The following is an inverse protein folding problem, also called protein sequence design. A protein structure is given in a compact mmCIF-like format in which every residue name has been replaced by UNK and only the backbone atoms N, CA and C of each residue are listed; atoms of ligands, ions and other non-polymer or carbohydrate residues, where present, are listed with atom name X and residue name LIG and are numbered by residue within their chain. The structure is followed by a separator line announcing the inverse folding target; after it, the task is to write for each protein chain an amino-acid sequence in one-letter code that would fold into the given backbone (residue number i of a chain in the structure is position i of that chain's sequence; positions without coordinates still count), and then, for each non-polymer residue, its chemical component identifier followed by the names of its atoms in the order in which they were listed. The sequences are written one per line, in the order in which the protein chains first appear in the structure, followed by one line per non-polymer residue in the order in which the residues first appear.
data_IF_811041992945
#
_entry.id   IF_811041992945
#
_cell.length_a   1.000
_cell.length_b   1.000
_cell.length_c   1.000
_cell.angle_alpha   90.00
_cell.angle_beta   90.00
_cell.angle_gamma   90.00
#
_symmetry.space_group_name_H-M   'P 1'
#
loop_
_entity.id
_entity.type
_entity.pdbx_description
1 polymer ?
#
# COMPACT_ATOMS: atom_id res chain seq x y z
N UNK A 1 17.05 -11.91 8.62
CA UNK A 1 16.88 -10.26 9.09
C UNK A 1 15.73 -10.19 9.87
N UNK A 2 15.20 -9.19 10.32
CA UNK A 2 13.82 -8.99 11.07
C UNK A 2 12.53 -9.41 9.53
N UNK A 3 11.76 -10.12 9.97
CA UNK A 3 10.83 -9.85 9.05
C UNK A 3 11.05 -11.56 7.88
N UNK A 4 11.95 -12.28 8.10
CA UNK A 4 12.15 -12.98 7.19
C UNK A 4 11.98 -14.46 8.25
N UNK A 5 12.27 -15.98 7.62
CA UNK A 5 12.39 -17.09 8.23
C UNK A 5 12.57 -18.07 7.37
N UNK A 6 13.59 -19.04 7.96
CA UNK A 6 14.11 -19.98 7.12
C UNK A 6 13.41 -21.48 7.12
N UNK A 7 12.50 -21.90 6.22
CA UNK A 7 11.64 -23.08 6.34
C UNK A 7 12.88 -24.13 5.73
N UNK A 8 12.93 -25.50 5.97
CA UNK A 8 13.41 -26.53 5.54
C UNK A 8 12.74 -27.02 4.20
N UNK A 9 13.01 -27.29 2.66
CA UNK A 9 12.43 -27.47 1.82
C UNK A 9 13.16 -28.52 0.84
N UNK A 10 12.90 -29.37 0.11
CA UNK A 10 13.06 -30.60 -0.82
C UNK A 10 12.38 -30.22 -2.06
N UNK A 11 13.82 -30.23 -2.95
CA UNK A 11 13.54 -29.58 -4.67
C UNK A 11 12.96 -31.16 -5.42
N UNK A 12 12.09 -30.84 -6.11
CA UNK A 12 10.99 -32.01 -6.60
C UNK A 12 11.19 -31.81 -8.23
N UNK A 13 11.99 -32.54 -8.64
CA UNK A 13 12.27 -32.11 -10.33
C UNK A 13 10.66 -33.00 -10.97
N UNK A 14 9.82 -31.93 -11.64
CA UNK A 14 8.88 -32.37 -12.22
C UNK A 14 9.60 -34.40 -13.03
N UNK A 15 8.94 -35.48 -12.78
CA UNK A 15 9.26 -36.62 -13.21
C UNK A 15 10.41 -37.25 -13.08
N UNK A 16 11.24 -36.85 -12.16
CA UNK A 16 12.68 -37.63 -11.74
C UNK A 16 13.15 -37.26 -9.95
N UNK A 17 12.02 -37.19 -9.05
CA UNK A 17 12.09 -37.26 -7.82
C UNK A 17 12.34 -35.77 -7.08
N UNK A 18 12.65 -36.20 -5.64
CA UNK A 18 12.96 -35.21 -4.39
C UNK A 18 14.81 -35.34 -4.25
N UNK A 19 15.75 -34.17 -4.37
CA UNK A 19 16.54 -34.20 -4.19
C UNK A 19 16.65 -33.83 -2.70
N UNK A 20 18.05 -33.92 -2.00
CA UNK A 20 18.00 -33.52 -0.61
C UNK A 20 17.79 -32.07 -0.25
N UNK A 21 17.74 -31.60 1.32
CA UNK A 21 17.55 -30.42 1.79
C UNK A 21 17.90 -29.78 1.71
N UNK A 22 17.16 -28.53 1.01
CA UNK A 22 17.60 -27.16 0.88
C UNK A 22 17.38 -26.04 1.76
N UNK A 23 17.11 -24.67 1.79
CA UNK A 23 16.36 -23.95 3.03
C UNK A 23 15.93 -22.81 2.59
N UNK A 24 15.06 -22.34 2.09
CA UNK A 24 13.85 -21.26 1.62
C UNK A 24 13.78 -20.43 2.65
N UNK A 25 14.10 -18.90 2.26
CA UNK A 25 13.93 -17.61 2.80
C UNK A 25 12.46 -17.42 2.78
N UNK A 26 11.74 -17.21 3.69
CA UNK A 26 10.10 -16.60 3.42
C UNK A 26 9.85 -15.67 4.38
N UNK A 27 8.96 -14.87 4.05
CA UNK A 27 8.64 -13.73 5.10
C UNK A 27 7.83 -14.26 5.87
N UNK A 28 8.21 -13.33 6.96
CA UNK A 28 7.37 -13.15 8.29
C UNK A 28 5.86 -12.82 7.78
N UNK A 29 4.58 -13.22 8.29
CA UNK A 29 3.46 -12.76 8.23
C UNK A 29 2.54 -12.95 9.45
N UNK A 30 2.65 -11.81 10.30
CA UNK A 30 1.88 -11.79 11.41
C UNK A 30 0.51 -10.98 11.60
N UNK A 31 -0.63 -11.40 12.52
CA UNK A 31 -1.67 -10.54 13.00
C UNK A 31 -1.40 -9.55 13.88
N UNK A 32 -1.62 -7.64 13.04
CA UNK A 32 -1.36 -6.80 13.18
C UNK A 32 -2.63 -6.03 14.12
N UNK A 33 -2.88 -5.47 15.52
CA UNK A 33 -4.15 -5.28 15.69
C UNK A 33 -4.07 -3.92 15.91
N UNK A 34 -4.63 -3.21 15.34
CA UNK A 34 -4.66 -1.90 15.66
C UNK A 34 -5.56 -1.21 16.81
N UNK A 35 -5.29 -0.45 17.66
CA UNK A 35 -6.08 -0.02 18.97
C UNK A 35 -5.94 1.26 18.84
N UNK A 36 -7.52 2.10 18.48
CA UNK A 36 -7.16 3.43 18.68
C UNK A 36 -8.02 4.17 19.45
N UNK A 37 -7.28 5.13 20.48
CA UNK A 37 -7.84 5.62 22.11
C UNK A 37 -8.51 4.33 22.59
N UNK A 38 -8.21 3.12 22.55
CA UNK A 38 -8.68 2.22 23.56
C UNK A 38 -9.62 1.09 22.60
N UNK A 39 -10.07 1.58 21.61
CA UNK A 39 -10.93 0.86 20.86
C UNK A 39 -10.08 -0.36 20.01
N UNK A 40 -10.89 -1.40 20.23
CA UNK A 40 -10.33 -2.15 18.36
C UNK A 40 -10.93 -2.18 17.23
N UNK A 41 -9.86 -1.39 16.27
CA UNK A 41 -10.21 -0.88 15.10
C UNK A 41 -10.12 -2.28 13.64
N UNK A 42 -9.14 -2.35 13.98
CA UNK A 42 -8.51 -3.29 12.47
C UNK A 42 -7.80 -4.07 13.48
N UNK A 43 -7.68 -5.78 12.14
CA UNK A 43 -6.36 -7.03 12.70
C UNK A 43 -6.20 -6.94 11.00
N UNK A 44 -4.78 -6.66 10.43
CA UNK A 44 -4.26 -6.61 9.54
C UNK A 44 -3.13 -7.82 9.51
N UNK A 45 -3.26 -8.95 8.43
CA UNK A 45 -2.14 -9.73 8.24
C UNK A 45 -0.89 -8.63 7.39
N UNK A 46 0.18 -8.26 8.21
CA UNK A 46 1.38 -7.63 7.52
C UNK A 46 2.62 -8.53 8.18
N UNK A 47 3.61 -7.82 7.14
CA UNK A 47 5.27 -8.40 7.85
C UNK A 47 5.46 -7.61 9.29
N UNK A 48 5.41 -8.42 9.89
CA UNK A 48 5.77 -7.33 11.33
C UNK A 48 7.24 -6.36 12.10
N UNK A 49 7.85 -5.77 10.40
CA UNK A 49 8.54 -4.72 10.48
C UNK A 49 8.11 -2.89 10.08
N UNK A 50 8.44 -2.27 10.80
CA UNK A 50 8.16 -1.12 11.12
C UNK A 50 6.57 -0.75 10.94
N UNK A 51 6.26 -1.23 12.58
CA UNK A 51 4.69 -1.75 12.89
C UNK A 51 4.65 0.00 13.09
N UNK A 52 5.27 0.85 13.23
CA UNK A 52 4.70 2.09 13.84
C UNK A 52 4.90 3.21 12.10
N UNK A 53 5.11 2.62 11.30
CA UNK A 53 5.07 3.53 9.88
C UNK A 53 3.42 2.85 9.32
N UNK A 54 3.26 1.39 9.23
CA UNK A 54 2.13 0.86 9.30
C UNK A 54 0.99 1.57 9.62
N UNK A 55 0.76 1.20 11.09
CA UNK A 55 -0.08 2.22 11.81
C UNK A 55 -0.31 3.00 11.85
N UNK A 56 0.59 4.49 11.25
CA UNK A 56 0.48 5.65 11.03
C UNK A 56 -0.41 6.01 9.90
N UNK A 57 0.54 5.29 8.46
CA UNK A 57 -0.30 5.55 7.02
C UNK A 57 -1.21 4.78 6.98
N UNK A 58 -1.72 3.85 7.37
CA UNK A 58 -3.02 3.09 7.58
C UNK A 58 -4.21 3.57 8.24
N UNK A 59 -3.72 4.60 9.56
CA UNK A 59 -4.80 5.56 9.36
C UNK A 59 -5.08 7.01 8.96
N UNK A 60 -3.96 7.18 8.00
CA UNK A 60 -4.03 8.20 7.51
C UNK A 60 -4.99 7.70 5.52
N UNK A 61 -4.52 6.57 5.88
CA UNK A 61 -5.33 6.00 4.21
C UNK A 61 -6.45 6.31 4.54
N UNK A 62 -6.76 5.68 5.52
CA UNK A 62 -8.43 5.34 6.35
C UNK A 62 -9.31 6.74 6.01
N UNK A 63 -8.67 7.86 5.92
CA UNK A 63 -9.19 9.28 6.27
C UNK A 63 -9.83 9.18 8.05
N UNK A 64 -8.95 8.57 8.97
CA UNK A 64 -9.39 8.62 10.15
C UNK A 64 -8.76 9.72 10.86
N UNK A 65 -7.51 10.50 10.54
CA UNK A 65 -6.55 11.06 10.55
C UNK A 65 -5.47 11.71 9.66
N UNK A 66 -4.95 13.58 9.68
CA UNK A 66 -3.83 13.83 9.21
C UNK A 66 -2.86 13.67 9.76
N UNK A 67 -1.36 13.89 9.32
CA UNK A 67 -0.22 12.95 9.33
C UNK A 67 -0.01 14.09 11.12
N UNK A 68 -0.11 15.04 11.29
CA UNK A 68 -0.23 15.46 12.31
C UNK A 68 -1.29 15.58 13.55
N UNK A 69 -2.16 14.75 13.28
CA UNK A 69 -3.38 14.10 14.62
C UNK A 69 -3.03 13.08 14.44
N UNK A 70 -1.55 12.11 13.92
CA UNK A 70 -1.46 10.59 14.40
C UNK A 70 -0.37 10.45 15.67
N UNK A 71 -0.69 10.49 16.89
CA UNK A 71 -0.21 10.29 18.61
C UNK A 71 1.05 9.19 18.27
N UNK A 72 1.68 8.97 19.24
CA UNK A 72 2.77 8.35 19.51
C UNK A 72 2.00 6.81 19.16
N UNK A 73 2.76 5.81 18.44
CA UNK A 73 2.32 4.40 18.37
C UNK A 73 3.12 3.41 19.62
N UNK A 74 2.55 2.80 20.52
CA UNK A 74 2.97 1.79 20.79
C UNK A 74 2.24 0.61 20.70
N UNK A 75 3.72 -0.49 20.86
CA UNK A 75 3.61 -1.82 19.90
C UNK A 75 3.98 -2.53 20.93
N UNK A 76 3.22 -3.66 20.90
CA UNK A 76 3.12 -4.49 22.38
C UNK A 76 3.11 -6.16 21.49
N UNK A 77 4.10 -6.98 21.53
CA UNK A 77 4.25 -8.14 21.04
C UNK A 77 3.50 -9.28 21.82
N UNK A 78 2.36 -9.87 21.23
CA UNK A 78 1.68 -11.08 21.97
C UNK A 78 2.19 -12.78 21.61
N UNK A 79 2.69 -13.75 22.30
CA UNK A 79 3.15 -15.23 22.11
C UNK A 79 1.83 -15.86 21.95
N UNK A 80 2.21 -16.38 20.81
CA UNK A 80 0.76 -17.46 20.66
C UNK A 80 1.18 -18.63 20.42
N UNK A 81 1.95 -19.16 21.29
CA UNK A 81 2.71 -20.55 21.24
C UNK A 81 2.72 -20.92 19.74
N UNK A 82 2.88 -21.98 19.52
CA UNK A 82 2.96 -22.91 17.97
C UNK A 82 2.17 -22.07 16.87
N UNK A 83 1.45 -21.23 17.17
CA UNK A 83 1.15 -20.31 16.09
C UNK A 83 1.92 -18.70 15.64
N UNK A 84 3.23 -18.79 16.05
CA UNK A 84 3.70 -17.08 16.15
C UNK A 84 3.02 -16.55 16.87
N UNK A 85 3.53 -15.06 16.85
CA UNK A 85 3.78 -14.02 17.30
C UNK A 85 2.87 -13.08 16.59
N UNK A 86 1.86 -12.33 17.34
CA UNK A 86 1.00 -10.79 16.94
C UNK A 86 1.72 -10.06 17.18
N UNK A 87 0.84 -8.90 17.17
CA UNK A 87 1.23 -7.35 17.12
C UNK A 87 0.05 -7.11 18.05
N UNK A 88 0.02 -5.80 18.88
CA UNK A 88 -1.11 -4.92 19.22
C UNK A 88 -0.77 -3.43 19.36
N UNK A 89 -0.82 -2.84 18.19
CA UNK A 89 -0.28 -1.55 17.73
C UNK A 89 -1.50 -0.60 18.73
N UNK A 90 -1.06 0.51 19.20
CA UNK A 90 -1.90 1.41 19.94
C UNK A 90 -1.50 2.71 20.05
N UNK A 91 -2.67 3.76 19.34
CA UNK A 91 -2.15 5.19 19.26
C UNK A 91 -3.43 5.88 19.09
N UNK A 92 -3.36 6.87 19.90
CA UNK A 92 -4.56 7.74 20.41
C UNK A 92 -4.28 9.38 19.08
N UNK A 93 -5.95 9.17 18.90
CA UNK A 93 -5.90 10.65 17.40
C UNK A 93 -7.15 10.90 19.08
N UNK A 94 -6.88 12.84 17.96
CA UNK A 94 -7.79 13.59 18.99
C UNK A 94 -9.16 13.53 18.98
N UNK A 95 -9.90 13.93 20.40
CA UNK A 95 -10.80 13.38 20.81
C UNK A 95 -12.13 13.71 20.06
N UNK A 96 -12.06 14.80 18.75
CA UNK A 96 -12.80 15.28 17.57
C UNK A 96 -12.99 13.96 16.51
N UNK A 97 -11.95 13.26 16.76
CA UNK A 97 -12.15 11.61 15.70
C UNK A 97 -12.79 10.48 16.38
N UNK A 98 -13.15 10.42 17.52
CA UNK A 98 -13.43 9.47 18.42
C UNK A 98 -15.04 8.70 17.73
N UNK A 99 -15.78 9.87 17.24
CA UNK A 99 -17.06 9.81 16.82
C UNK A 99 -17.07 8.82 15.38
N UNK A 100 -16.14 9.14 14.26
CA UNK A 100 -15.73 8.87 13.18
C UNK A 100 -15.08 7.32 13.45
N UNK A 101 -14.47 7.24 14.35
CA UNK A 101 -13.88 5.70 15.31
C UNK A 101 -15.13 4.76 15.18
N UNK A 102 -16.12 5.08 16.25
CA UNK A 102 -16.59 3.85 16.92
C UNK A 102 -17.80 3.98 15.68
N UNK A 103 -17.94 5.01 15.05
CA UNK A 103 -18.77 4.68 13.69
C UNK A 103 -18.54 3.38 12.58
N UNK A 104 -16.90 4.00 12.70
CA UNK A 104 -16.41 2.61 11.54
C UNK A 104 -16.20 1.36 12.40
N UNK A 105 -15.93 1.26 13.50
CA UNK A 105 -15.30 0.25 13.92
C UNK A 105 -16.04 -0.69 13.99
N UNK A 106 -17.61 -0.27 14.60
CA UNK A 106 -18.96 -1.19 14.81
C UNK A 106 -19.07 -1.32 13.37
N UNK A 107 -18.80 -0.73 12.00
CA UNK A 107 -18.78 -1.21 11.15
C UNK A 107 -18.60 -2.63 10.36
N UNK A 108 -17.11 -2.58 11.17
CA UNK A 108 -16.24 -3.12 10.69
C UNK A 108 -16.01 -4.87 11.61
N UNK A 109 -16.58 -4.79 12.48
CA UNK A 109 -16.89 -6.27 13.70
C UNK A 109 -18.42 -6.55 13.00
N UNK A 110 -18.90 -5.90 11.86
CA UNK A 110 -19.68 -7.05 10.72
C UNK A 110 -19.51 -7.95 9.74
N UNK A 111 -18.27 -7.54 9.58
CA UNK A 111 -17.87 -8.19 7.76
C UNK A 111 -16.46 -9.74 8.30
N UNK A 112 -16.94 -10.56 9.01
CA UNK A 112 -16.35 -11.91 8.67
C UNK A 112 -15.79 -12.45 7.51
N UNK A 113 -14.66 -12.15 6.85
CA UNK A 113 -14.00 -13.17 5.43
C UNK A 113 -12.95 -12.41 4.83
N UNK A 114 -11.80 -13.71 4.71
CA UNK A 114 -10.83 -13.80 4.19
C UNK A 114 -10.58 -13.09 3.11
N UNK A 115 -10.37 -11.38 3.29
CA UNK A 115 -9.66 -11.04 2.24
C UNK A 115 -10.42 -10.04 1.11
N UNK A 116 -12.05 -10.09 1.48
CA UNK A 116 -12.90 -8.56 0.84
C UNK A 116 -12.04 -7.47 1.79
N UNK A 117 -11.51 -6.70 1.20
CA UNK A 117 -11.24 -5.36 2.16
C UNK A 117 -12.57 -4.62 2.28
N UNK A 118 -12.49 -4.65 3.83
CA UNK A 118 -13.87 -4.10 4.35
C UNK A 118 -14.90 -2.60 3.61
N UNK A 119 -15.67 -2.93 2.12
CA UNK A 119 -15.86 -2.01 1.49
C UNK A 119 -17.51 -1.76 2.79
N UNK A 120 -17.68 -0.47 2.97
CA UNK A 120 -17.79 -0.44 3.92
C UNK A 120 -19.82 0.23 3.11
N UNK A 121 -19.59 -0.93 2.24
CA UNK A 121 -21.14 -0.59 1.47
C UNK A 121 -20.70 0.09 0.07
N UNK A 122 -21.52 -0.28 -1.41
CA UNK A 122 -21.03 0.46 -2.41
C UNK A 122 -21.02 1.78 -2.49
N UNK A 123 -21.71 2.57 -1.31
CA UNK A 123 -21.47 4.58 -1.38
C UNK A 123 -20.34 4.47 -1.02
N UNK A 124 -19.65 3.31 -0.30
CA UNK A 124 -18.21 4.26 0.47
C UNK A 124 -17.28 3.66 -0.69
N UNK A 125 -17.39 2.69 -1.46
CA UNK A 125 -16.63 2.56 -2.25
C UNK A 125 -16.38 3.96 -3.89
N UNK A 126 -18.02 4.27 -4.22
CA UNK A 126 -17.90 5.80 -4.81
C UNK A 126 -18.05 6.82 -4.23
N UNK A 127 -17.58 7.45 -2.88
CA UNK A 127 -17.20 8.57 -2.22
C UNK A 127 -16.36 9.23 -2.83
N UNK A 128 -16.38 10.03 -3.65
CA UNK A 128 -15.20 11.13 -3.86
C UNK A 128 -13.96 11.55 -3.25
N UNK A 129 -13.20 10.86 -3.87
CA UNK A 129 -11.58 11.65 -3.36
C UNK A 129 -11.12 13.54 -3.51
N UNK A 130 -10.83 13.95 -2.43
CA UNK A 130 -10.54 15.15 -2.13
C UNK A 130 -9.25 14.97 -3.77
N UNK A 131 -9.41 16.35 -4.53
CA UNK A 131 -8.50 16.37 -5.76
C UNK A 131 -7.28 16.63 -5.33
N UNK A 132 -6.13 16.31 -5.73
CA UNK A 132 -5.16 16.72 -5.56
C UNK A 132 -4.75 18.01 -6.24
N UNK A 133 -3.98 19.22 -5.21
CA UNK A 133 -3.70 20.17 -5.65
C UNK A 133 -2.81 20.55 -6.46
N UNK A 134 -1.82 19.37 -6.73
CA UNK A 134 -0.44 19.14 -8.13
C UNK A 134 -0.87 18.59 -8.96
N UNK A 135 0.02 18.64 -10.05
CA UNK A 135 0.62 17.89 -10.98
C UNK A 135 1.73 16.95 -10.70
N UNK A 136 2.54 15.96 -10.92
CA UNK A 136 3.71 15.60 -11.18
C UNK A 136 4.37 16.35 -12.31
N UNK A 137 5.60 16.68 -11.81
CA UNK A 137 6.51 17.04 -12.85
C UNK A 137 8.31 16.40 -13.17
N UNK A 138 7.77 15.03 -12.49
CA UNK A 138 8.54 13.75 -13.01
C UNK A 138 8.64 13.62 -14.30
N UNK A 139 9.89 13.66 -14.79
CA UNK A 139 9.74 13.61 -16.49
C UNK A 139 10.11 11.48 -16.50
N UNK A 140 9.70 10.78 -17.76
CA UNK A 140 10.11 9.73 -18.04
C UNK A 140 11.24 8.97 -17.52
N UNK A 141 12.21 9.43 -17.47
CA UNK A 141 14.01 9.30 -17.29
C UNK A 141 14.00 9.25 -15.44
N UNK A 142 13.51 10.08 -14.73
CA UNK A 142 13.15 10.43 -13.52
C UNK A 142 12.32 9.23 -12.69
N UNK A 143 11.43 8.10 -13.48
CA UNK A 143 10.76 7.23 -12.84
C UNK A 143 11.61 6.23 -13.29
N UNK A 144 12.15 6.26 -14.35
CA UNK A 144 13.32 4.97 -14.61
C UNK A 144 14.24 4.63 -13.68
N UNK A 145 15.03 6.31 -13.62
CA UNK A 145 15.93 6.36 -11.88
C UNK A 145 15.47 5.37 -10.92
N UNK A 146 13.95 5.83 -10.34
CA UNK A 146 13.13 5.42 -9.20
C UNK A 146 13.12 3.60 -9.69
N UNK A 147 12.62 3.55 -10.60
CA UNK A 147 12.30 1.68 -10.70
C UNK A 147 13.83 0.96 -10.68
N UNK A 148 14.99 1.73 -11.41
CA UNK A 148 16.07 0.93 -11.14
C UNK A 148 16.68 0.76 -9.92
N UNK A 149 16.54 1.95 -9.10
CA UNK A 149 17.24 2.49 -7.23
C UNK A 149 16.46 1.42 -6.91
N UNK A 150 15.00 0.87 -6.90
CA UNK A 150 13.96 0.05 -6.49
C UNK A 150 14.77 -1.88 -5.76
N UNK A 151 15.48 -2.28 -7.00
CA UNK A 151 15.82 -3.24 -7.07
C UNK A 151 16.52 -3.83 -5.81
N UNK A 152 17.90 -2.66 -6.37
CA UNK A 152 18.68 -2.45 -5.02
C UNK A 152 18.28 -2.67 -3.58
N UNK A 153 17.18 -1.86 -3.34
CA UNK A 153 16.93 -1.11 -1.84
C UNK A 153 15.45 -2.69 -1.30
N UNK A 154 14.88 -3.55 -2.24
CA UNK A 154 14.07 -4.42 -2.00
C UNK A 154 14.58 -5.46 -1.18
N UNK A 155 15.32 -5.14 0.08
CA UNK A 155 15.89 -6.43 0.86
C UNK A 155 15.44 -7.86 1.28
N UNK A 156 13.94 -7.71 1.68
CA UNK A 156 13.12 -8.82 1.81
C UNK A 156 12.50 -9.27 0.63
N UNK A 157 12.32 -8.19 -0.14
CA UNK A 157 12.05 -9.19 -1.59
C UNK A 157 12.80 -9.64 -2.22
N UNK A 158 14.11 -9.14 -2.17
CA UNK A 158 15.28 -10.16 -2.82
C UNK A 158 15.91 -11.14 -2.04
N UNK A 159 15.40 -11.25 -1.05
CA UNK A 159 15.71 -12.61 0.33
C UNK A 159 14.68 -13.52 0.09
N UNK A 160 13.45 -13.20 0.17
CA UNK A 160 12.07 -14.06 0.16
C UNK A 160 11.44 -14.19 -1.46
N UNK A 161 11.91 -13.15 -2.20
CA UNK A 161 10.50 -13.09 -3.74
C UNK A 161 9.26 -13.40 -3.09
N UNK A 162 8.43 -12.82 -2.28
CA UNK A 162 7.08 -13.10 -1.75
C UNK A 162 6.38 -11.81 -0.95
N UNK A 163 6.98 -10.71 -1.46
CA UNK A 163 6.88 -9.19 -0.18
C UNK A 163 6.46 -8.47 -1.69
N UNK A 164 5.52 -7.24 -1.62
CA UNK A 164 5.59 -6.33 -2.31
C UNK A 164 6.14 -5.03 -1.86
N UNK A 165 6.68 -4.34 -2.54
CA UNK A 165 7.59 -2.91 -2.17
C UNK A 165 6.78 -1.88 -2.77
N UNK A 166 6.93 -0.54 -1.82
CA UNK A 166 6.62 0.49 -2.32
C UNK A 166 7.49 1.58 -2.02
N UNK A 167 7.72 2.50 -2.94
CA UNK A 167 9.34 3.34 -3.07
C UNK A 167 8.38 4.74 -3.19
N UNK A 168 9.14 5.81 -2.59
CA UNK A 168 9.02 7.38 -2.58
C UNK A 168 10.10 7.87 -3.31
N UNK A 169 9.43 8.35 -4.55
CA UNK A 169 11.30 9.12 -5.40
C UNK A 169 10.40 10.90 -5.00
N UNK A 170 11.70 11.46 -5.32
CA UNK A 170 11.19 12.82 -5.51
C UNK A 170 11.03 12.60 -7.17
N UNK A 171 11.14 14.01 -7.46
CA UNK A 171 10.80 14.26 -8.73
C UNK A 171 11.95 14.10 -9.63
N UNK A 172 13.24 13.65 -9.58
CA UNK A 172 14.49 13.67 -10.19
C UNK A 172 14.87 12.50 -10.30
N UNK A 173 14.29 11.26 -9.39
CA UNK A 173 13.88 9.99 -9.18
C UNK A 173 14.75 9.63 -8.55
N UNK A 174 15.53 10.22 -7.48
CA UNK A 174 16.29 9.88 -6.41
C UNK A 174 15.37 9.03 -5.57
N UNK A 175 15.39 7.77 -5.09
CA UNK A 175 14.69 6.85 -3.95
C UNK A 175 15.10 7.77 -2.76
N UNK A 176 13.88 8.20 -1.88
CA UNK A 176 14.15 8.84 -0.32
C UNK A 176 13.10 7.87 0.39
N UNK A 177 12.69 6.88 0.27
CA UNK A 177 11.84 6.01 1.10
C UNK A 177 11.48 4.62 0.45
N UNK A 178 11.58 3.43 1.02
CA UNK A 178 10.70 2.22 0.40
C UNK A 178 10.22 1.40 1.87
N UNK A 179 9.44 0.63 1.91
CA UNK A 179 8.79 -0.46 2.61
C UNK A 179 8.51 -1.46 1.65
N UNK A 180 8.53 -2.36 2.73
CA UNK A 180 7.83 -3.83 1.91
C UNK A 180 6.86 -4.79 3.07
N UNK A 181 6.62 -5.63 2.00
CA UNK A 181 5.20 -6.40 3.12
C UNK A 181 4.92 -7.31 2.44
N UNK A 182 4.46 -8.56 3.00
CA UNK A 182 3.81 -9.54 2.06
C UNK A 182 1.96 -9.14 1.10
N UNK A 183 1.55 -7.51 2.07
CA UNK A 183 0.63 -6.29 1.40
C UNK A 183 0.74 -5.90 0.98
N UNK A 184 0.58 -5.70 -0.43
CA UNK A 184 0.74 -4.25 -1.46
C UNK A 184 0.07 -3.21 -0.73
N UNK A 185 -1.06 -3.33 0.01
CA UNK A 185 -1.76 -2.61 0.65
C UNK A 185 -0.66 -1.77 2.12
N UNK A 186 -0.67 -3.05 2.58
CA UNK A 186 0.05 -2.55 3.81
C UNK A 186 1.72 -1.59 3.64
N UNK A 187 2.24 -2.43 2.30
CA UNK A 187 3.48 -1.53 1.88
C UNK A 187 3.45 -0.21 1.58
N UNK A 188 2.52 0.37 1.18
CA UNK A 188 1.79 1.67 0.25
C UNK A 188 1.95 2.52 2.06
N UNK A 189 0.62 1.71 2.75
CA UNK A 189 0.70 2.26 4.41
C UNK A 189 1.79 2.36 5.09
N UNK A 190 2.56 1.40 5.31
CA UNK A 190 4.08 1.72 5.69
C UNK A 190 5.16 3.13 5.20
N UNK A 191 4.32 3.32 3.73
CA UNK A 191 5.39 4.12 2.91
C UNK A 191 4.66 5.39 3.23
N UNK A 192 3.41 5.41 3.26
CA UNK A 192 2.86 7.11 3.67
C UNK A 192 3.31 7.13 5.01
N UNK A 193 3.21 6.11 6.28
CA UNK A 193 3.70 6.50 7.75
C UNK A 193 4.94 7.13 7.44
N UNK A 194 5.82 6.22 6.72
CA UNK A 194 7.47 6.77 7.04
C UNK A 194 7.38 7.93 6.46
N UNK A 195 6.41 8.55 5.47
CA UNK A 195 6.58 9.76 4.95
C UNK A 195 6.20 11.02 5.89
N UNK A 196 4.96 10.54 6.61
CA UNK A 196 4.42 11.23 7.89
C UNK A 196 5.22 11.59 8.27
N UNK A 197 5.76 10.57 9.35
CA UNK A 197 6.57 10.68 10.24
C UNK A 197 7.93 11.54 10.09
N UNK A 198 8.49 11.45 8.64
CA UNK A 198 9.89 12.05 8.38
C UNK A 198 9.19 14.17 7.96
N UNK A 199 8.38 13.53 8.16
CA UNK A 199 7.66 15.56 6.88
C UNK A 199 7.64 16.18 8.84
N UNK A 200 7.49 15.32 9.99
CA UNK A 200 6.94 16.13 11.70
C UNK A 200 8.54 16.99 12.00
N UNK A 201 9.44 16.55 11.05
CA UNK A 201 11.21 16.92 11.14
C UNK A 201 11.49 17.85 9.90
N UNK A 202 10.75 18.02 9.47
CA UNK A 202 11.66 19.17 7.98
C UNK A 202 11.73 18.44 6.67
N UNK A 203 10.44 17.41 6.60
CA UNK A 203 10.80 16.12 6.02
C UNK A 203 10.28 16.60 4.34
N UNK A 204 10.04 15.05 3.92
CA UNK A 204 9.71 14.62 2.63
C UNK A 204 8.39 15.11 2.29
N UNK A 205 8.28 16.51 0.98
CA UNK A 205 6.91 16.79 0.87
C UNK A 205 6.12 15.67 -0.16
N UNK A 206 5.10 15.27 0.40
CA UNK A 206 4.60 13.96 -0.58
C UNK A 206 4.33 14.56 -2.26
N UNK A 207 3.83 15.87 -2.02
CA UNK A 207 3.29 16.16 -3.46
C UNK A 207 4.62 16.84 -4.51
N UNK A 208 5.94 16.24 -4.04
CA UNK A 208 7.13 16.59 -4.87
C UNK A 208 7.67 15.69 -5.10
N UNK A 209 6.61 14.25 -5.38
CA UNK A 209 7.88 13.19 -5.47
C UNK A 209 6.71 11.86 -6.52
N UNK A 210 6.56 10.75 -6.35
CA UNK A 210 6.15 9.76 -6.71
C UNK A 210 6.26 8.32 -6.18
N UNK A 211 5.24 7.45 -6.42
CA UNK A 211 5.57 6.03 -6.02
C UNK A 211 5.36 5.00 -7.09
N UNK A 212 6.39 4.58 -6.33
CA UNK A 212 6.85 3.31 -7.37
C UNK A 212 6.47 1.84 -6.69
N UNK A 213 5.56 0.92 -7.21
CA UNK A 213 4.66 -0.07 -6.51
C UNK A 213 4.98 -1.23 -7.36
N UNK A 214 5.48 -2.47 -6.68
CA UNK A 214 5.60 -4.06 -7.61
C UNK A 214 4.10 -4.81 -7.32
N UNK A 215 2.99 -3.83 -7.30
CA UNK A 215 2.25 -4.73 -7.28
C UNK A 215 1.10 -4.26 -8.77
N UNK A 216 -0.47 -4.64 -9.10
CA UNK A 216 -1.50 -4.08 -9.82
C UNK A 216 -1.46 -2.67 -9.15
N UNK A 217 -2.25 -2.15 -10.27
CA UNK A 217 -3.08 -0.88 -9.30
C UNK A 217 -4.30 -1.02 -9.32
N UNK A 218 -4.97 -1.19 -7.86
CA UNK A 218 -6.51 -1.33 -7.64
C UNK A 218 -6.89 -0.09 -7.33
N UNK A 219 -8.07 0.47 -7.11
CA UNK A 219 -8.49 1.51 -6.63
C UNK A 219 -8.41 1.82 -5.55
N UNK A 220 -8.16 0.91 -4.48
CA UNK A 220 -7.46 1.24 -3.03
C UNK A 220 -5.65 1.83 -2.97
N UNK A 221 -5.10 1.72 -4.03
CA UNK A 221 -3.97 1.70 -4.12
C UNK A 221 -3.96 3.36 -4.47
N UNK A 222 -4.93 3.68 -5.48
CA UNK A 222 -5.27 5.02 -5.90
C UNK A 222 -5.56 5.87 -4.61
N UNK A 223 -6.71 5.36 -4.17
CA UNK A 223 -7.25 5.94 -2.96
C UNK A 223 -5.85 6.44 -2.12
N UNK A 224 -5.48 5.81 -1.93
CA UNK A 224 -4.17 5.99 -0.57
C UNK A 224 -3.22 6.80 -1.02
N UNK A 225 -2.92 6.71 -2.69
CA UNK A 225 -1.62 7.67 -2.80
C UNK A 225 -2.51 9.43 -2.74
N UNK A 226 -3.50 9.45 -3.14
CA UNK A 226 -4.16 10.64 -3.15
C UNK A 226 -4.64 11.15 -2.26
N UNK A 227 -4.62 10.43 -0.99
CA UNK A 227 -5.17 10.99 0.46
C UNK A 227 -3.61 11.10 0.84
N UNK A 228 -2.93 10.50 0.22
CA UNK A 228 -1.36 10.94 0.88
C UNK A 228 -0.69 12.14 0.08
N UNK A 229 -1.47 12.44 -0.43
CA UNK A 229 -1.37 13.86 -1.30
C UNK A 229 -0.28 14.20 -2.77
N UNK A 230 0.25 12.52 -2.79
CA UNK A 230 1.12 12.31 -3.85
C UNK A 230 0.36 11.92 -5.25
N UNK A 231 1.14 12.71 -6.22
CA UNK A 231 0.35 13.51 -7.67
C UNK A 231 1.00 12.46 -8.75
N UNK A 232 1.77 10.91 -8.38
CA UNK A 232 2.24 10.11 -9.25
C UNK A 232 2.18 8.55 -8.95
N UNK A 233 0.91 7.77 -9.68
CA UNK A 233 1.44 6.49 -8.93
C UNK A 233 2.04 5.84 -9.95
N UNK A 234 2.80 4.92 -10.39
CA UNK A 234 3.78 4.16 -11.02
C UNK A 234 3.43 2.95 -10.32
N UNK A 235 3.17 1.74 -11.53
CA UNK A 235 3.04 0.86 -10.82
C UNK A 235 3.21 -0.15 -12.20
N UNK A 236 4.11 -1.82 -11.83
CA UNK A 236 4.48 -2.60 -12.58
C UNK A 236 3.42 -3.36 -13.48
N UNK A 237 2.07 -3.61 -12.83
CA UNK A 237 0.95 -4.23 -13.59
C UNK A 237 0.15 -3.35 -14.05
N UNK A 238 -0.94 -3.05 -14.91
CA UNK A 238 -1.87 -3.13 -15.74
C UNK A 238 -3.18 -2.97 -14.25
N UNK A 239 -3.88 -1.69 -14.36
CA UNK A 239 -4.86 -0.83 -13.66
C UNK A 239 -6.01 -1.86 -13.42
N UNK A 240 -7.07 -1.41 -12.47
CA UNK A 240 -8.64 -1.68 -13.32
C UNK A 240 -9.57 -0.58 -13.50
N UNK A 241 -10.45 -1.26 -14.19
CA UNK A 241 -10.86 0.25 -14.60
C UNK A 241 -11.74 1.52 -13.30
N UNK A 242 -11.96 0.94 -12.70
CA UNK A 242 -12.35 1.89 -11.35
C UNK A 242 -10.93 2.82 -10.75
N UNK A 243 -9.83 1.93 -10.50
CA UNK A 243 -8.93 2.62 -10.42
C UNK A 243 -8.62 3.52 -11.01
N UNK A 244 -8.33 3.75 -12.83
CA UNK A 244 -8.54 4.92 -13.41
C UNK A 244 -9.65 5.54 -13.71
N UNK A 245 -10.63 5.33 -13.32
CA UNK A 245 -11.84 6.49 -12.89
C UNK A 245 -11.32 7.28 -11.64
N UNK A 246 -11.13 6.48 -10.59
CA UNK A 246 -10.62 6.96 -9.45
C UNK A 246 -9.54 8.24 -9.48
N UNK A 247 -8.11 7.58 -10.50
CA UNK A 247 -7.54 8.53 -10.25
C UNK A 247 -7.72 10.02 -11.10
N UNK A 248 -8.56 9.89 -12.56
CA UNK A 248 -8.69 10.49 -13.33
C UNK A 248 -10.02 12.07 -11.84
N UNK A 249 -10.51 11.48 -11.49
CA UNK A 249 -11.81 12.39 -10.79
C UNK A 249 -10.76 12.87 -9.97
N UNK A 250 -10.26 12.23 -9.05
CA UNK A 250 -9.15 12.80 -8.24
C UNK A 250 -8.20 13.58 -8.67
N UNK A 251 -7.58 13.80 -10.21
CA UNK A 251 -5.92 14.47 -10.46
C UNK A 251 -5.03 13.76 -10.55
N UNK A 252 -5.14 12.20 -10.41
CA UNK A 252 -3.51 11.27 -10.23
C UNK A 252 -3.25 11.00 -11.09
N UNK A 253 -2.16 11.16 -11.46
CA UNK A 253 -1.15 10.74 -12.55
C UNK A 253 -1.00 8.89 -12.48
N UNK A 254 -1.31 8.65 -13.75
CA UNK A 254 -0.89 6.95 -13.89
C UNK A 254 -0.03 6.29 -14.71
N UNK A 255 0.97 5.80 -14.10
CA UNK A 255 2.35 5.00 -14.93
C UNK A 255 2.06 3.55 -14.64
N UNK A 256 1.87 2.68 -15.56
CA UNK A 256 1.36 1.37 -15.58
C UNK A 256 1.84 0.24 -16.41
N UNK A 257 2.24 -0.54 -16.32
CA UNK A 257 2.93 -1.52 -16.84
C UNK A 257 3.89 -1.55 -16.87
N UNK A 258 4.94 -1.03 -16.35
CA UNK A 258 6.02 -0.23 -15.48
C UNK A 258 7.23 -1.00 -16.13
N UNK A 259 8.24 -1.27 -16.63
CA UNK A 259 9.35 -1.90 -17.44
C UNK A 259 10.73 -1.43 -17.33
N UNK A 260 11.51 -2.17 -17.65
CA UNK A 260 12.99 -1.52 -17.89
C UNK A 260 13.46 -0.91 -19.00
N UNK A 261 12.36 -1.11 -20.38
CA UNK A 261 12.30 -0.67 -21.64
C UNK A 261 11.25 0.56 -21.57
N UNK A 262 9.93 0.12 -21.26
CA UNK A 262 9.00 1.15 -21.40
C UNK A 262 8.28 1.16 -20.05
N UNK A 263 6.95 1.87 -20.18
CA UNK A 263 5.53 2.38 -19.33
C UNK A 263 4.32 2.69 -20.18
N UNK A 264 3.09 2.56 -19.77
CA UNK A 264 1.77 3.11 -20.70
C UNK A 264 1.55 4.41 -19.13
N UNK A 265 1.60 5.37 -20.08
CA UNK A 265 0.92 6.47 -19.35
C UNK A 265 -0.52 6.83 -19.43
N UNK A 266 -1.44 6.57 -18.60
CA UNK A 266 -2.90 6.59 -18.72
C UNK A 266 -3.18 8.00 -18.89
N UNK A 267 -3.29 8.64 -20.31
CA UNK A 267 -4.11 9.36 -21.06
C UNK A 267 -5.57 9.75 -20.53
N UNK A 268 -6.25 11.24 -20.88
CA UNK A 268 -7.57 11.19 -20.51
C UNK A 268 -8.10 11.30 -21.60
N UNK A 269 -8.03 10.94 -22.77
CA UNK A 269 -8.33 10.88 -24.22
C UNK A 269 -8.73 9.15 -24.26
N UNK A 270 -10.31 9.14 -23.86
CA UNK A 270 -10.61 7.71 -24.86
C UNK A 270 -10.22 7.66 -26.28
N UNK A 271 -9.38 6.14 -26.42
CA UNK A 271 -9.66 6.31 -27.89
C UNK A 271 -10.93 6.65 -28.67
N UNK A 272 -11.08 7.44 -29.78
CA UNK A 272 -12.53 7.65 -30.16
C UNK A 272 -13.36 6.66 -30.78
N UNK A 273 -14.44 5.89 -29.74
CA UNK A 273 -14.95 5.04 -29.93
C UNK A 273 -15.64 5.19 -31.34
N UNK A 274 -14.99 4.10 -32.59
CA UNK A 274 -15.87 4.21 -33.87
C UNK A 274 -16.74 2.74 -33.85
N UNK A 275 -17.00 2.47 -32.56
CA UNK A 275 -17.69 0.78 -32.63
C UNK A 275 -18.62 0.89 -31.56
N UNK A 276 -19.39 1.85 -31.20
CA UNK A 276 -20.22 1.77 -30.06
C UNK A 276 -21.95 1.54 -31.17
N UNK A 277 -21.93 0.34 -31.16
CA UNK A 277 -23.65 -0.10 -31.58
C UNK A 277 -24.10 -0.17 -30.25
N UNK A 278 -25.11 0.66 -30.31
CA UNK A 278 -26.74 1.28 -29.67
C UNK A 278 -26.90 -0.02 -28.61
N UNK A 279 -26.78 -0.57 -27.77
CA UNK A 279 -27.17 -1.35 -26.52
C UNK A 279 -28.77 -1.04 -26.96
N UNK A 280 -29.38 -1.95 -27.32
CA UNK A 280 -30.95 -2.35 -27.23
C UNK A 280 -31.85 -1.95 -25.86
N UNK A 281 -32.79 -1.02 -26.11
CA UNK A 281 -33.17 -1.17 -24.73
C UNK A 281 -34.56 -1.80 -24.73
N UNK A 282 -34.89 -3.09 -23.41
CA UNK A 282 -36.34 -3.13 -23.25
C UNK A 282 -36.98 -2.27 -22.23
#
# INVERSE_FOLDING_TARGET
MDGAELIPVSRSHYGMGRDAGETLAVPVEAPVAIETNGIAYAVMMATPVEIEDFVTGFLMSEGLAAADEVGEVVVHSVENGEWGRGYVARVNLPPERLSLIVERARRRTGDSSCGICGIEGVEAALRRLPPLSRRSGASPEAIRRGLDAMGGMQLLGRETRATHAAAFCNEDGELLAIREDVGRHNALDKLIGALARSGARGGIDPAQGFVVMTSRCSYELVEKTVRAGIPLLVTISAPTDLAVRRARAAGLSLCVVARDDAMLVVGDTQPSDERATPLVEP
#
